data_IF_745617369019
#
_entry.id   IF_745617369019
#
_cell.length_a   1.000
_cell.length_b   1.000
_cell.length_c   1.000
_cell.angle_alpha   90.00
_cell.angle_beta   90.00
_cell.angle_gamma   90.00
#
_symmetry.space_group_name_H-M   'P 1'
#
loop_
_entity.id
_entity.type
_entity.pdbx_description
1 polymer ?
#
# COMPACT_ATOMS: atom_id res chain seq x y z
N UNK A 1 4.23 -32.12 10.89
CA UNK A 1 2.54 -31.43 11.79
C UNK A 1 2.73 -30.08 11.09
N UNK A 2 0.85 -29.85 10.63
CA UNK A 2 0.66 -29.01 10.14
C UNK A 2 0.38 -27.85 11.03
N UNK A 3 1.11 -26.68 10.96
CA UNK A 3 0.97 -25.45 11.94
C UNK A 3 0.22 -24.85 11.04
N UNK A 4 -1.60 -24.89 11.26
CA UNK A 4 -2.17 -23.79 10.75
C UNK A 4 -2.12 -22.87 11.92
N UNK A 5 -1.78 -21.68 11.45
CA UNK A 5 -1.98 -20.40 12.50
C UNK A 5 -3.25 -20.05 13.24
N UNK A 6 -2.83 -20.72 14.51
CA UNK A 6 -3.73 -20.79 15.66
C UNK A 6 -3.64 -19.17 16.42
N UNK A 7 -4.73 -18.04 15.96
CA UNK A 7 -5.41 -16.68 16.05
C UNK A 7 -5.26 -17.32 17.53
N UNK A 8 -4.24 -17.56 18.66
CA UNK A 8 -5.09 -17.49 19.89
C UNK A 8 -6.11 -16.12 20.33
N UNK A 9 -6.98 -17.32 21.15
CA UNK A 9 -8.54 -16.50 21.25
C UNK A 9 -8.09 -15.03 21.94
N UNK A 10 -7.33 -15.14 22.37
CA UNK A 10 -7.07 -13.38 22.99
C UNK A 10 -6.39 -12.52 22.20
N UNK A 11 -6.16 -12.83 21.36
CA UNK A 11 -5.34 -11.96 20.36
C UNK A 11 -6.53 -11.04 19.06
N UNK A 12 -7.93 -12.04 18.71
CA UNK A 12 -8.78 -11.38 18.43
C UNK A 12 -9.47 -10.90 19.09
N UNK A 13 -9.70 -10.92 20.55
CA UNK A 13 -10.31 -10.09 21.71
C UNK A 13 -9.56 -9.06 21.58
N UNK A 14 -8.07 -8.65 21.50
CA UNK A 14 -7.61 -7.80 22.02
C UNK A 14 -7.71 -6.80 20.41
N UNK A 15 -8.02 -7.09 19.46
CA UNK A 15 -8.04 -6.38 18.16
C UNK A 15 -8.97 -5.73 18.38
N UNK A 16 -10.63 -6.94 18.86
CA UNK A 16 -11.80 -6.20 18.80
C UNK A 16 -12.18 -4.72 19.78
N UNK A 17 -11.35 -5.08 21.11
CA UNK A 17 -11.44 -4.11 22.09
C UNK A 17 -10.67 -2.96 21.62
N UNK A 18 -9.31 -2.83 21.00
CA UNK A 18 -8.51 -1.96 20.24
C UNK A 18 -9.48 -1.43 19.07
N UNK A 19 -10.22 -1.89 18.21
CA UNK A 19 -11.35 -1.20 17.27
C UNK A 19 -12.43 -0.23 18.06
N UNK A 20 -12.93 -1.25 18.96
CA UNK A 20 -14.06 -0.31 20.02
C UNK A 20 -13.36 0.87 20.70
N UNK A 21 -12.36 0.77 21.10
CA UNK A 21 -11.62 2.29 21.24
C UNK A 21 -11.18 3.43 20.20
N UNK A 22 -11.03 2.70 19.19
CA UNK A 22 -10.58 3.28 17.93
C UNK A 22 -11.96 4.45 17.63
N UNK A 23 -13.11 3.43 17.83
CA UNK A 23 -14.49 3.51 17.51
C UNK A 23 -15.09 4.73 18.32
N UNK A 24 -14.57 4.84 19.50
CA UNK A 24 -14.68 5.38 20.60
C UNK A 24 -14.13 6.79 20.83
N UNK A 25 -13.16 6.81 20.20
CA UNK A 25 -12.03 8.24 20.11
C UNK A 25 -12.79 9.12 18.83
N UNK A 26 -12.90 8.44 17.50
CA UNK A 26 -13.28 8.97 16.68
C UNK A 26 -14.81 9.44 17.14
N UNK A 27 -15.79 9.09 17.89
CA UNK A 27 -16.84 9.79 17.94
C UNK A 27 -17.32 11.02 17.60
N UNK A 28 -18.22 11.53 17.24
CA UNK A 28 -18.57 12.69 17.35
C UNK A 28 -17.28 13.76 16.30
N UNK A 29 -16.01 13.22 16.07
CA UNK A 29 -15.15 14.07 15.49
C UNK A 29 -15.88 13.96 14.01
N UNK A 30 -15.37 15.51 13.29
CA UNK A 30 -15.62 15.53 12.29
C UNK A 30 -14.70 15.22 11.14
N UNK A 31 -13.65 15.87 11.48
CA UNK A 31 -12.69 15.49 10.94
C UNK A 31 -11.15 14.63 11.96
N UNK A 32 -11.00 13.46 11.04
CA UNK A 32 -10.45 12.29 11.85
C UNK A 32 -9.40 11.81 10.97
N UNK A 33 -8.39 11.26 11.34
CA UNK A 33 -7.30 10.33 10.77
C UNK A 33 -6.93 8.97 11.86
N UNK A 34 -6.98 8.07 11.53
CA UNK A 34 -6.17 6.98 12.59
C UNK A 34 -5.47 6.51 11.57
N UNK A 35 -4.42 6.50 12.22
CA UNK A 35 -2.94 5.88 11.82
C UNK A 35 -2.69 4.17 12.25
N UNK A 36 -3.12 3.36 11.50
CA UNK A 36 -3.36 2.01 12.14
C UNK A 36 -2.44 0.69 11.37
N UNK A 37 -1.51 0.03 11.67
CA UNK A 37 -0.57 -0.42 10.87
C UNK A 37 -1.35 -1.65 10.21
N UNK A 38 -0.97 -1.72 9.02
CA UNK A 38 -1.69 -3.21 8.27
C UNK A 38 -2.27 -4.57 9.08
N UNK A 39 -3.57 -5.18 8.86
CA UNK A 39 -3.23 -6.63 9.60
C UNK A 39 -4.39 -5.80 11.14
N UNK A 40 -4.79 -4.82 11.05
CA UNK A 40 -5.17 -4.30 12.35
C UNK A 40 -7.16 -4.17 12.15
N UNK A 41 -7.32 -4.40 10.77
CA UNK A 41 -8.63 -4.03 10.16
C UNK A 41 -9.36 -2.85 10.17
N UNK A 42 -8.44 -1.61 9.57
CA UNK A 42 -8.72 -0.23 9.39
C UNK A 42 -9.86 -0.14 8.63
N UNK A 43 -10.76 -1.47 7.39
CA UNK A 43 -11.81 -1.12 6.53
C UNK A 43 -12.89 -1.82 7.45
N UNK A 44 -12.79 -2.77 8.34
CA UNK A 44 -13.31 -3.37 9.32
C UNK A 44 -13.81 -2.15 9.98
N UNK A 45 -13.15 -1.09 10.89
CA UNK A 45 -13.29 0.42 11.55
C UNK A 45 -14.08 1.24 10.75
N UNK A 46 -13.85 1.05 9.80
CA UNK A 46 -14.64 2.09 8.64
C UNK A 46 -16.05 1.69 8.47
N UNK A 47 -16.13 0.35 8.31
CA UNK A 47 -17.48 -0.52 7.95
C UNK A 47 -18.04 -0.66 9.27
N UNK A 48 -17.70 -0.61 10.44
CA UNK A 48 -18.23 -0.28 11.90
C UNK A 48 -18.74 0.91 12.17
N UNK A 49 -17.97 1.65 11.69
CA UNK A 49 -18.63 3.58 12.23
C UNK A 49 -19.51 3.70 11.32
N UNK A 50 -19.48 3.27 10.00
CA UNK A 50 -20.86 3.56 8.61
C UNK A 50 -21.89 2.75 10.05
N UNK A 51 -22.45 1.48 10.12
CA UNK A 51 -23.31 0.49 10.71
C UNK A 51 -23.67 1.31 11.77
N UNK A 52 -22.84 1.63 13.09
CA UNK A 52 -23.35 3.08 14.06
C UNK A 52 -23.87 3.94 13.57
N UNK A 53 -23.04 4.39 12.41
CA UNK A 53 -24.02 6.04 12.14
C UNK A 53 -25.57 5.56 11.60
N UNK A 54 -25.82 4.73 10.97
CA UNK A 54 -27.07 4.17 10.49
C UNK A 54 -27.88 3.69 11.51
N UNK A 55 -27.12 2.39 12.47
CA UNK A 55 -28.31 2.39 13.50
C UNK A 55 -28.64 3.59 14.64
N UNK A 56 -27.86 4.62 14.85
CA UNK A 56 -27.91 5.47 15.75
C UNK A 56 -29.15 6.44 14.67
N UNK A 57 -29.28 6.50 13.77
CA UNK A 57 -30.61 7.51 12.99
C UNK A 57 -29.38 8.61 12.63
N UNK A 58 -28.87 8.69 12.62
CA UNK A 58 -27.89 10.05 12.64
C UNK A 58 -27.56 10.80 10.84
N UNK A 59 -28.20 9.68 10.30
CA UNK A 59 -28.44 10.15 8.71
C UNK A 59 -29.37 10.93 8.10
N UNK A 60 -29.77 11.73 7.89
CA UNK A 60 -30.94 13.12 7.76
C UNK A 60 -31.97 11.77 6.95
N UNK A 61 -32.74 11.58 7.26
CA UNK A 61 -33.87 11.60 6.47
C UNK A 61 -34.16 11.84 5.17
N UNK A 62 -33.44 11.45 3.72
CA UNK A 62 -33.82 12.33 2.67
C UNK A 62 -32.54 12.88 2.26
N UNK A 63 -31.30 12.05 2.44
CA UNK A 63 -30.24 12.16 1.31
C UNK A 63 -30.83 11.46 0.28
N UNK A 64 -30.58 12.23 -1.08
CA UNK A 64 -30.61 11.25 -2.07
C UNK A 64 -29.57 10.94 -2.83
N UNK A 65 -28.93 9.90 -2.39
CA UNK A 65 -28.34 8.94 -3.15
C UNK A 65 -27.67 8.42 -1.77
N UNK A 66 -26.46 7.76 -1.98
CA UNK A 66 -26.13 6.87 -1.12
C UNK A 66 -25.29 7.82 -0.08
N UNK A 67 -24.95 7.79 1.13
CA UNK A 67 -24.47 8.42 2.36
C UNK A 67 -23.03 8.87 2.82
N UNK A 68 -22.87 7.19 2.35
CA UNK A 68 -21.38 7.48 2.14
C UNK A 68 -20.51 7.29 0.80
N UNK A 69 -19.09 8.10 0.79
CA UNK A 69 -18.14 7.62 -0.15
C UNK A 69 -16.33 7.22 0.21
N UNK A 70 -16.55 5.83 -0.11
CA UNK A 70 -14.80 5.31 0.23
C UNK A 70 -14.21 6.20 -1.05
N UNK A 71 -12.95 6.24 -0.86
CA UNK A 71 -12.06 6.54 -1.65
C UNK A 71 -10.61 6.19 -1.18
N UNK A 72 -9.79 5.46 -2.25
CA UNK A 72 -8.80 4.70 -2.41
C UNK A 72 -7.76 4.85 -3.59
N UNK A 73 -6.53 4.48 -3.58
CA UNK A 73 -5.78 5.27 -4.51
C UNK A 73 -6.11 4.41 -5.92
N UNK A 74 -6.55 2.81 -5.62
CA UNK A 74 -6.41 1.89 -6.42
C UNK A 74 -7.84 1.34 -6.38
N UNK A 75 -8.26 0.40 -7.53
CA UNK A 75 -9.68 -0.16 -7.70
C UNK A 75 -8.99 -1.86 -6.66
N UNK A 76 -7.97 -2.10 -6.35
CA UNK A 76 -7.84 -3.16 -5.93
C UNK A 76 -7.77 -3.08 -4.33
N UNK A 77 -7.88 -1.77 -3.72
CA UNK A 77 -7.90 -1.43 -2.37
C UNK A 77 -9.56 -1.45 -2.28
N UNK A 78 -9.89 -0.96 -3.28
CA UNK A 78 -11.92 -0.71 -3.18
C UNK A 78 -12.22 -2.25 -3.52
N UNK A 79 -11.60 -3.28 -3.75
CA UNK A 79 -12.24 -4.40 -3.98
C UNK A 79 -12.11 -4.85 -2.98
N UNK A 80 -11.32 -4.70 -1.86
CA UNK A 80 -10.67 -5.35 -0.53
C UNK A 80 -12.26 -4.78 0.09
N UNK A 81 -12.82 -3.83 0.12
CA UNK A 81 -14.23 -3.24 1.07
C UNK A 81 -15.65 -4.32 1.23
N UNK A 82 -16.01 -4.40 -0.04
CA UNK A 82 -17.10 -5.81 -0.48
C UNK A 82 -16.60 -6.71 0.17
N UNK A 83 -15.54 -7.00 0.46
CA UNK A 83 -14.90 -8.76 0.74
C UNK A 83 -14.96 -8.59 1.92
N UNK A 84 -14.57 -7.34 2.64
CA UNK A 84 -14.54 -7.54 4.56
C UNK A 84 -16.06 -7.52 4.95
N UNK A 85 -17.10 -6.36 4.10
CA UNK A 85 -18.22 -6.09 4.35
C UNK A 85 -18.77 -7.61 4.76
N UNK A 86 -19.31 -8.50 3.61
CA UNK A 86 -19.47 -9.79 3.26
C UNK A 86 -18.53 -10.51 4.63
N UNK A 87 -17.29 -10.88 4.71
CA UNK A 87 -16.71 -11.26 5.39
C UNK A 87 -17.17 -11.23 6.94
N UNK A 88 -17.86 -10.24 7.43
CA UNK A 88 -17.91 -9.32 8.85
C UNK A 88 -19.48 -9.37 8.97
N UNK A 89 -20.41 -9.55 7.77
CA UNK A 89 -21.78 -9.81 7.95
C UNK A 89 -22.45 -7.93 7.85
N UNK A 90 -21.51 -7.43 7.21
CA UNK A 90 -22.03 -5.69 7.07
C UNK A 90 -22.27 -5.61 5.50
N UNK A 91 -22.53 -6.69 4.77
CA UNK A 91 -22.90 -6.76 3.19
C UNK A 91 -23.90 -5.11 2.83
N UNK A 92 -25.14 -5.15 3.71
CA UNK A 92 -26.06 -4.26 4.00
C UNK A 92 -25.32 -2.57 3.61
N UNK A 93 -24.51 -2.30 4.16
CA UNK A 93 -23.63 -1.15 3.89
C UNK A 93 -23.13 -0.94 2.82
N UNK A 94 -23.17 -1.91 1.94
CA UNK A 94 -23.13 -1.78 0.40
C UNK A 94 -23.98 -1.36 -0.45
N UNK A 95 -25.22 -1.09 -0.25
CA UNK A 95 -25.97 -0.44 -0.84
C UNK A 95 -26.23 1.23 -0.51
N UNK A 96 -25.48 1.76 0.72
CA UNK A 96 -25.35 3.04 1.24
C UNK A 96 -24.12 3.51 0.77
N UNK A 97 -23.03 3.01 0.10
CA UNK A 97 -21.47 2.99 -0.35
C UNK A 97 -21.41 3.47 -1.61
N UNK A 98 -20.87 4.72 -2.09
CA UNK A 98 -20.22 4.69 -3.31
C UNK A 98 -18.61 4.37 -3.22
N UNK A 99 -18.16 3.98 -4.34
CA UNK A 99 -16.67 3.66 -3.92
C UNK A 99 -15.81 4.59 -5.78
N UNK A 100 -14.93 5.44 -4.88
CA UNK A 100 -14.26 6.15 -6.26
C UNK A 100 -12.58 5.93 -6.32
N UNK A 101 -11.98 5.84 -6.63
CA UNK A 101 -10.67 6.25 -6.61
C UNK A 101 -10.06 7.60 -6.53
N UNK A 102 -8.82 7.75 -5.86
CA UNK A 102 -8.50 9.02 -5.81
C UNK A 102 -8.18 10.49 -7.44
N UNK A 103 -8.14 9.77 -8.29
CA UNK A 103 -8.00 9.66 -9.59
C UNK A 103 -9.36 10.66 -9.92
N UNK A 104 -10.48 10.21 -9.61
CA UNK A 104 -11.80 10.74 -9.93
C UNK A 104 -12.60 10.92 -8.62
N UNK A 105 -12.16 11.28 -7.57
CA UNK A 105 -12.82 11.62 -6.34
C UNK A 105 -13.33 13.18 -6.35
N UNK A 106 -12.65 14.29 -7.26
CA UNK A 106 -13.07 15.46 -7.25
C UNK A 106 -14.96 15.45 -8.43
N UNK A 107 -14.67 14.07 -9.44
CA UNK A 107 -15.66 14.31 -9.80
C UNK A 107 -17.04 13.58 -8.74
N UNK A 108 -16.68 12.23 -8.13
CA UNK A 108 -17.68 11.79 -7.24
C UNK A 108 -18.17 12.98 -6.36
N UNK A 109 -17.36 13.79 -5.50
CA UNK A 109 -17.84 14.78 -4.84
C UNK A 109 -18.87 15.84 -6.09
N UNK A 110 -18.55 15.98 -7.37
CA UNK A 110 -19.52 16.86 -7.59
C UNK A 110 -20.67 16.49 -8.13
N UNK A 111 -20.81 14.94 -8.42
CA UNK A 111 -22.07 14.28 -8.64
C UNK A 111 -22.87 13.83 -7.50
N UNK A 112 -22.29 13.76 -6.29
CA UNK A 112 -23.00 13.27 -4.88
C UNK A 112 -22.91 13.67 -3.89
N UNK A 113 -24.06 13.78 -3.32
CA UNK A 113 -23.86 14.77 -1.58
C UNK A 113 -23.81 13.62 -0.54
N UNK A 114 -22.68 13.46 0.01
CA UNK A 114 -22.32 12.41 0.87
C UNK A 114 -22.01 13.00 2.66
N UNK A 115 -22.48 12.10 3.65
CA UNK A 115 -22.67 12.55 4.80
C UNK A 115 -21.28 12.50 5.83
N UNK A 116 -20.43 11.36 4.86
CA UNK A 116 -18.83 10.88 5.67
C UNK A 116 -18.14 10.57 4.46
N UNK A 117 -17.34 11.16 4.47
CA UNK A 117 -15.73 10.60 3.37
C UNK A 117 -15.03 9.28 4.42
N UNK A 118 -14.60 8.14 3.77
CA UNK A 118 -13.76 7.51 4.00
C UNK A 118 -12.97 7.13 3.37
N UNK A 119 -11.28 8.17 3.51
CA UNK A 119 -10.20 8.24 2.67
C UNK A 119 -9.47 7.35 3.22
N UNK A 120 -9.24 6.03 2.15
CA UNK A 120 -8.54 4.39 2.46
C UNK A 120 -6.88 4.98 1.68
N UNK A 121 -6.06 4.90 2.43
CA UNK A 121 -4.78 5.21 2.46
C UNK A 121 -4.71 7.18 2.35
N UNK A 122 -5.36 7.92 3.35
CA UNK A 122 -5.03 8.80 2.92
C UNK A 122 -3.73 9.68 3.16
N UNK A 123 -2.71 9.29 3.47
CA UNK A 123 -1.18 9.31 2.87
C UNK A 123 -1.16 9.82 1.05
N UNK A 124 -2.18 9.04 0.54
CA UNK A 124 -1.94 9.19 -0.95
C UNK A 124 -2.63 10.82 -1.57
N UNK A 125 -3.19 11.20 -0.79
CA UNK A 125 -3.69 12.58 -1.18
C UNK A 125 -3.03 13.42 -1.95
N UNK A 126 -3.49 14.53 -2.59
CA UNK A 126 -2.78 15.05 -3.29
C UNK A 126 -3.44 16.99 -3.74
N UNK A 127 -2.84 17.89 -3.64
CA UNK A 127 -3.75 19.40 -4.17
C UNK A 127 -4.85 19.13 -5.16
N UNK A 128 -4.47 18.82 -6.04
CA UNK A 128 -5.80 18.21 -6.75
C UNK A 128 -6.98 17.80 -6.35
N UNK A 129 -7.35 17.04 -5.00
CA UNK A 129 -8.25 16.79 -4.37
C UNK A 129 -8.68 17.87 -3.30
N UNK A 130 -8.04 18.49 -2.63
CA UNK A 130 -7.93 19.57 -1.68
C UNK A 130 -9.58 20.74 -1.88
N UNK A 131 -10.01 21.08 -3.35
CA UNK A 131 -11.19 21.91 -3.47
C UNK A 131 -11.95 21.08 -2.92
N UNK A 132 -12.24 20.01 -3.37
CA UNK A 132 -13.26 18.92 -2.74
C UNK A 132 -13.48 18.79 -1.46
N UNK A 133 -12.38 17.93 -0.73
CA UNK A 133 -12.21 18.29 0.29
C UNK A 133 -12.82 19.33 1.27
N UNK A 134 -12.29 20.38 1.22
CA UNK A 134 -12.20 21.47 1.47
C UNK A 134 -14.23 22.40 1.57
N UNK A 135 -14.67 22.10 0.18
CA UNK A 135 -16.02 22.20 0.28
C UNK A 135 -16.94 21.45 0.86
N UNK A 136 -16.14 20.23 1.27
CA UNK A 136 -16.89 19.05 1.99
C UNK A 136 -17.21 19.34 3.46
N UNK A 137 -15.68 19.70 4.03
CA UNK A 137 -15.79 20.26 5.19
C UNK A 137 -16.13 21.57 5.91
N UNK A 138 -16.41 21.94 4.45
CA UNK A 138 -16.79 23.54 4.91
C UNK A 138 -18.35 23.35 5.18
N UNK A 139 -18.88 22.27 4.19
CA UNK A 139 -20.59 22.10 4.86
C UNK A 139 -21.33 20.71 6.11
N UNK A 140 -20.12 21.34 6.48
CA UNK A 140 -20.28 20.93 8.18
C UNK A 140 -20.20 19.02 8.05
N UNK A 141 -19.37 18.82 7.04
CA UNK A 141 -19.55 17.35 6.92
C UNK A 141 -18.48 16.38 7.38
N UNK A 142 -18.61 15.49 7.52
CA UNK A 142 -17.38 14.75 8.06
C UNK A 142 -16.31 13.41 7.31
N UNK A 143 -15.09 13.01 7.46
CA UNK A 143 -14.40 13.11 6.78
C UNK A 143 -13.04 11.82 7.52
N UNK A 144 -13.48 10.67 7.84
CA UNK A 144 -12.29 9.64 8.24
C UNK A 144 -11.29 9.22 7.28
N UNK A 145 -9.97 9.74 7.79
CA UNK A 145 -8.70 9.29 6.96
C UNK A 145 -8.69 7.84 7.83
N UNK A 146 -8.04 6.86 6.69
CA UNK A 146 -7.18 5.59 7.04
C UNK A 146 -6.10 5.63 6.75
N UNK A 147 -5.17 5.02 7.22
CA UNK A 147 -3.76 4.74 6.49
C UNK A 147 -2.68 4.16 7.84
N UNK A 148 -2.04 3.54 6.87
CA UNK A 148 -1.03 2.44 7.35
C UNK A 148 0.17 2.84 7.85
N UNK A 149 0.12 4.35 6.79
CA UNK A 149 1.83 5.53 7.10
C UNK A 149 1.43 6.57 6.92
N UNK A 150 1.27 7.15 8.40
CA UNK A 150 1.23 8.36 7.88
C UNK A 150 2.07 9.10 7.36
N UNK A 151 2.51 10.80 7.19
CA UNK A 151 2.70 11.56 6.18
C UNK A 151 4.02 11.86 7.65
N UNK A 152 5.68 11.35 7.37
CA UNK A 152 6.61 11.99 8.20
C UNK A 152 7.01 13.37 8.43
N UNK A 153 6.89 14.12 6.97
CA UNK A 153 7.17 15.02 7.00
C UNK A 153 5.68 16.09 6.85
N UNK A 154 5.39 16.64 7.87
CA UNK A 154 4.79 17.76 8.12
C UNK A 154 4.26 18.56 7.03
N UNK A 155 5.04 19.26 6.62
CA UNK A 155 5.24 20.67 5.43
C UNK A 155 5.72 20.06 4.20
N UNK A 156 4.65 18.61 4.06
CA UNK A 156 4.87 18.17 2.54
C UNK A 156 3.39 18.14 1.90
N UNK A 157 3.56 18.29 0.83
CA UNK A 157 2.13 18.11 0.54
C UNK A 157 0.66 17.54 1.14
N UNK A 158 1.28 15.96 0.81
CA UNK A 158 0.46 14.89 1.59
C UNK A 158 0.55 15.36 3.26
N UNK A 159 1.61 15.65 3.95
CA UNK A 159 1.48 15.99 5.22
C UNK A 159 0.50 17.21 5.63
N UNK A 160 0.60 18.33 5.27
CA UNK A 160 -0.55 19.37 4.87
C UNK A 160 -1.96 18.81 5.00
N UNK A 161 -2.27 18.17 4.02
CA UNK A 161 -3.42 17.39 3.08
C UNK A 161 -4.12 16.66 4.71
N UNK A 162 -3.07 15.44 5.27
CA UNK A 162 -3.99 14.73 6.08
C UNK A 162 -3.53 15.61 7.45
N UNK A 163 -2.90 16.44 7.98
CA UNK A 163 -2.77 16.92 8.78
C UNK A 163 -4.37 18.39 8.52
N UNK A 164 -5.16 18.69 7.79
CA UNK A 164 -5.97 19.24 7.48
C UNK A 164 -7.31 18.73 7.31
N UNK A 165 -7.78 17.82 6.70
CA UNK A 165 -8.41 16.86 6.38
C UNK A 165 -8.72 15.41 7.64
N UNK A 166 -7.60 15.04 7.65
CA UNK A 166 -7.95 13.63 8.15
C UNK A 166 -6.88 13.96 9.33
N UNK A 167 -6.96 14.67 10.58
CA UNK A 167 -5.48 14.55 11.56
C UNK A 167 -5.59 13.64 12.01
N UNK A 168 -4.63 13.07 12.57
CA UNK A 168 -4.00 11.40 12.98
C UNK A 168 -4.65 11.60 14.74
N UNK A 169 -5.66 10.87 15.20
CA UNK A 169 -6.16 11.37 16.72
C UNK A 169 -6.15 10.14 17.01
N UNK A 170 -5.37 8.64 16.66
CA UNK A 170 -4.90 7.39 16.86
C UNK A 170 -3.79 7.24 15.97
N UNK A 171 -3.26 6.76 16.84
CA UNK A 171 -1.44 6.11 16.39
C UNK A 171 -1.50 5.31 17.09
N UNK A 172 -1.46 3.99 16.10
CA UNK A 172 -1.27 2.70 16.54
C UNK A 172 0.22 1.92 15.74
N UNK A 173 1.64 2.18 16.16
CA UNK A 173 2.61 1.99 15.08
C UNK A 173 2.79 -0.06 15.33
N UNK A 174 3.50 0.11 14.48
CA UNK A 174 3.77 -1.88 13.75
C UNK A 174 4.30 -2.39 15.41
N UNK A 175 5.42 -1.81 15.78
CA UNK A 175 5.65 -2.31 17.06
C UNK A 175 5.04 -2.16 18.49
N UNK A 176 3.98 -1.51 18.57
CA UNK A 176 2.96 -1.82 19.47
C UNK A 176 1.94 -2.42 19.62
N UNK A 177 1.55 -2.89 18.17
CA UNK A 177 0.68 -4.07 17.59
C UNK A 177 1.41 -5.38 17.77
N UNK A 178 2.84 -5.25 17.56
CA UNK A 178 3.73 -7.10 17.88
C UNK A 178 3.24 -7.06 19.60
N UNK A 179 3.92 -5.89 20.10
CA UNK A 179 4.38 -5.68 21.83
C UNK A 179 2.60 -6.15 22.23
N UNK A 180 1.65 -5.70 22.00
CA UNK A 180 0.46 -6.04 22.32
C UNK A 180 -0.22 -7.54 21.77
N UNK A 181 0.65 -8.13 21.21
CA UNK A 181 0.58 -9.53 20.56
C UNK A 181 -0.67 -9.72 19.48
N UNK A 182 -0.91 -8.46 18.47
CA UNK A 182 -2.10 -8.53 17.76
C UNK A 182 -1.10 -8.82 16.60
N UNK A 183 0.43 -8.44 16.01
CA UNK A 183 0.90 -8.94 14.97
C UNK A 183 1.84 -9.50 15.34
N UNK A 184 1.87 -10.38 13.81
CA UNK A 184 3.08 -11.47 14.47
C UNK A 184 4.75 -10.66 14.21
N UNK A 185 5.60 -11.20 15.41
CA UNK A 185 6.55 -10.73 15.39
C UNK A 185 7.44 -10.87 14.09
N UNK A 186 8.53 -9.82 13.48
CA UNK A 186 9.21 -9.69 12.49
C UNK A 186 10.62 -9.18 12.96
N UNK A 187 11.87 -9.70 11.97
CA UNK A 187 12.60 -9.56 11.92
C UNK A 187 13.35 -8.77 10.49
N UNK A 188 13.94 -7.53 10.45
CA UNK A 188 14.03 -6.48 9.64
C UNK A 188 16.02 -6.67 9.60
N UNK A 189 16.77 -7.83 8.22
CA UNK A 189 17.79 -8.32 7.94
C UNK A 189 18.23 -7.54 6.57
N UNK A 190 18.78 -6.41 6.75
CA UNK A 190 19.77 -5.89 5.73
C UNK A 190 20.58 -6.41 5.25
N UNK A 191 20.96 -6.71 3.72
CA UNK A 191 21.95 -7.56 3.34
C UNK A 191 22.50 -6.20 2.37
N UNK A 192 23.74 -5.90 2.69
CA UNK A 192 24.89 -4.70 1.24
C UNK A 192 25.44 -6.25 0.44
N UNK A 193 25.46 -5.77 -0.34
CA UNK A 193 26.00 -6.76 -1.54
C UNK A 193 26.69 -5.70 -2.28
N UNK A 194 28.29 -6.24 -2.19
CA UNK A 194 29.13 -5.29 -3.32
C UNK A 194 28.90 -5.70 -4.56
N UNK A 195 28.94 -4.63 -5.12
CA UNK A 195 28.75 -4.42 -7.16
C UNK A 195 29.89 -5.33 -7.46
N UNK A 196 29.30 -6.11 -8.23
CA UNK A 196 30.05 -7.12 -8.98
C UNK A 196 30.98 -6.75 -9.75
N UNK A 197 32.43 -7.08 -10.00
CA UNK A 197 33.44 -6.94 -10.64
C UNK A 197 33.83 -7.12 -11.88
N UNK A 198 33.36 -8.66 -11.96
CA UNK A 198 33.28 -9.67 -12.91
C UNK A 198 32.26 -8.88 -14.09
N UNK A 199 32.80 -8.74 -15.30
CA UNK A 199 32.75 -8.06 -16.42
C UNK A 199 31.69 -9.44 -17.23
N UNK A 200 30.09 -9.44 -17.39
CA UNK A 200 29.44 -11.14 -17.28
C UNK A 200 28.01 -9.47 -17.36
N UNK A 201 28.09 -8.21 -17.03
CA UNK A 201 27.19 -7.59 -17.39
C UNK A 201 26.39 -6.94 -18.74
N UNK A 202 26.04 -7.43 -19.40
CA UNK A 202 25.45 -7.46 -20.76
C UNK A 202 25.14 -6.39 -21.16
N UNK A 203 24.87 -5.27 -21.98
CA UNK A 203 24.18 -3.48 -21.90
C UNK A 203 24.06 -3.94 -23.46
N UNK A 204 22.19 -4.02 -23.74
CA UNK A 204 22.48 -3.56 -25.02
C UNK A 204 21.61 -2.00 -25.31
N UNK A 205 22.31 -1.47 -26.31
CA UNK A 205 22.11 -0.17 -26.76
C UNK A 205 20.90 -0.28 -27.99
N UNK A 206 20.22 0.97 -27.88
CA UNK A 206 19.15 0.76 -28.79
C UNK A 206 19.43 1.17 -30.39
N UNK A 207 20.73 1.08 -30.62
CA UNK A 207 21.52 0.84 -32.26
C UNK A 207 21.34 -0.74 -32.12
N UNK A 208 21.25 -1.58 -31.03
CA UNK A 208 21.34 -2.98 -30.90
C UNK A 208 22.98 -3.98 -30.90
N UNK A 209 23.93 -2.93 -30.68
CA UNK A 209 24.98 -3.30 -30.33
C UNK A 209 24.92 -3.33 -28.64
N UNK A 210 26.01 -4.39 -28.55
CA UNK A 210 26.24 -4.75 -27.27
C UNK A 210 27.50 -4.48 -26.25
N UNK A 211 27.72 -4.37 -25.44
CA UNK A 211 28.90 -3.71 -24.60
C UNK A 211 28.53 -5.04 -23.60
N UNK A 212 29.82 -5.40 -22.80
CA UNK A 212 30.12 -6.64 -21.95
C UNK A 212 30.79 -5.58 -20.88
N UNK A 213 30.54 -5.32 -19.64
CA UNK A 213 31.00 -4.95 -18.62
C UNK A 213 30.47 -5.67 -17.05
N UNK A 214 31.23 -4.67 -16.12
CA UNK A 214 30.52 -5.25 -14.57
C UNK A 214 29.16 -3.94 -14.19
N UNK A 215 29.14 -4.58 -13.16
CA UNK A 215 28.17 -3.40 -12.29
C UNK A 215 28.76 -2.56 -11.87
N UNK A 216 29.90 -2.76 -11.34
CA UNK A 216 30.91 -1.80 -10.58
C UNK A 216 31.28 -0.63 -11.75
N UNK A 217 31.44 -0.93 -12.82
CA UNK A 217 31.97 -0.08 -14.39
C UNK A 217 30.95 0.31 -14.37
N UNK A 218 29.40 -0.28 -15.17
CA UNK A 218 28.46 0.50 -15.01
C UNK A 218 27.90 1.01 -14.10
N UNK A 219 28.14 1.36 -12.99
CA UNK A 219 27.42 2.39 -11.72
C UNK A 219 28.54 3.35 -11.71
N UNK A 220 29.90 3.45 -11.92
CA UNK A 220 30.78 4.39 -12.01
C UNK A 220 30.57 5.08 -12.86
N UNK A 221 30.19 4.50 -14.40
CA UNK A 221 29.67 5.31 -15.17
C UNK A 221 28.96 6.60 -15.03
N UNK A 222 27.86 5.98 -14.43
CA UNK A 222 26.55 6.94 -14.24
C UNK A 222 27.12 7.38 -13.15
N UNK A 223 27.41 7.42 -12.28
CA UNK A 223 27.76 7.97 -11.11
C UNK A 223 28.91 9.63 -11.38
N UNK A 224 29.65 9.14 -12.43
CA UNK A 224 30.57 9.89 -12.63
C UNK A 224 30.18 11.18 -13.67
N UNK A 225 28.73 10.84 -14.72
CA UNK A 225 27.93 11.51 -15.49
C UNK A 225 27.16 12.71 -14.38
N UNK A 226 26.91 12.26 -13.31
CA UNK A 226 26.24 12.88 -12.32
C UNK A 226 26.93 13.36 -11.69
N UNK A 227 28.25 13.11 -11.24
CA UNK A 227 28.93 14.02 -10.48
C UNK A 227 29.60 15.68 -11.43
N UNK A 228 29.45 15.06 -12.73
CA UNK A 228 29.81 16.44 -14.16
C UNK A 228 28.18 16.28 -14.41
N UNK A 229 26.97 16.72 -13.88
CA UNK A 229 26.06 16.84 -14.92
C UNK A 229 25.43 18.66 -14.98
N UNK A 230 26.77 19.32 -14.55
CA UNK A 230 26.76 20.46 -15.32
C UNK A 230 26.93 20.83 -16.77
N UNK A 231 27.91 19.68 -16.83
CA UNK A 231 28.47 19.68 -18.26
C UNK A 231 27.73 18.50 -19.34
N UNK A 232 26.86 17.79 -18.77
CA UNK A 232 26.04 16.53 -19.52
C UNK A 232 24.79 16.96 -19.91
N UNK A 233 24.17 16.46 -21.67
CA UNK A 233 23.15 16.97 -22.10
C UNK A 233 21.90 16.46 -21.05
N UNK A 234 22.05 15.52 -20.54
CA UNK A 234 20.64 15.61 -19.15
C UNK A 234 20.28 16.29 -18.54
N UNK A 235 19.40 16.85 -17.85
CA UNK A 235 19.56 17.06 -16.81
C UNK A 235 19.56 16.39 -15.35
N UNK A 236 19.85 16.88 -14.21
CA UNK A 236 21.15 16.26 -13.36
C UNK A 236 19.24 15.34 -12.57
N UNK A 237 17.61 15.62 -12.72
CA UNK A 237 17.05 14.55 -11.99
C UNK A 237 16.85 12.96 -12.97
N UNK A 238 16.82 13.50 -14.44
CA UNK A 238 17.08 12.35 -15.80
C UNK A 238 18.34 11.45 -15.37
N UNK A 239 19.77 11.98 -14.87
CA UNK A 239 20.54 11.19 -14.55
C UNK A 239 20.75 10.61 -13.25
N UNK A 240 20.02 10.87 -12.24
CA UNK A 240 19.50 10.18 -10.95
C UNK A 240 18.95 9.12 -11.44
N UNK A 241 17.39 9.12 -12.20
CA UNK A 241 16.91 8.22 -12.62
C UNK A 241 17.28 7.53 -13.71
N UNK A 242 18.55 7.45 -14.54
CA UNK A 242 18.99 6.56 -15.21
C UNK A 242 20.00 5.64 -14.37
N UNK A 243 20.75 6.16 -12.97
CA UNK A 243 21.79 5.47 -12.29
C UNK A 243 20.84 4.53 -11.45
N UNK A 244 19.31 4.99 -10.86
CA UNK A 244 18.66 4.36 -10.00
C UNK A 244 18.08 2.98 -11.06
N UNK A 245 17.87 3.38 -12.37
CA UNK A 245 17.69 2.14 -13.22
C UNK A 245 18.52 0.91 -13.75
N UNK A 246 19.86 1.70 -13.68
CA UNK A 246 21.17 0.71 -13.85
C UNK A 246 21.01 0.12 -12.30
N UNK A 247 21.03 0.67 -11.24
CA UNK A 247 21.13 -0.32 -9.91
C UNK A 247 19.99 -1.35 -9.76
N UNK A 248 18.96 -0.85 -10.05
CA UNK A 248 17.30 -2.19 -10.35
C UNK A 248 17.55 -3.27 -11.23
N UNK A 249 18.41 -3.44 -12.49
CA UNK A 249 18.93 -3.98 -13.00
C UNK A 249 19.82 -4.83 -13.13
N UNK A 250 20.84 -4.56 -11.65
CA UNK A 250 21.92 -5.59 -11.70
C UNK A 250 21.77 -6.76 -11.32
N UNK A 251 22.20 -7.84 -12.10
CA UNK A 251 21.63 -9.54 -11.72
C UNK A 251 22.17 -9.66 -10.16
N UNK A 252 23.23 -9.27 -9.45
CA UNK A 252 23.28 -9.52 -8.10
C UNK A 252 22.44 -9.65 -6.99
N UNK A 253 21.76 -8.71 -7.08
CA UNK A 253 20.46 -8.96 -6.33
C UNK A 253 19.97 -10.04 -6.93
N UNK A 254 19.12 -10.15 -7.75
CA UNK A 254 18.47 -11.48 -8.13
C UNK A 254 19.12 -12.66 -7.95
N UNK A 255 20.44 -12.87 -8.07
CA UNK A 255 21.11 -14.42 -7.54
C UNK A 255 21.41 -14.28 -5.80
N UNK A 256 21.71 -13.39 -5.36
CA UNK A 256 21.72 -13.25 -3.76
C UNK A 256 19.99 -13.42 -3.34
N UNK A 257 18.83 -12.76 -3.92
CA UNK A 257 17.87 -13.00 -3.83
C UNK A 257 17.34 -14.87 -3.72
N UNK A 258 17.53 -15.01 -4.86
CA UNK A 258 17.68 -16.61 -5.14
C UNK A 258 18.22 -17.69 -4.00
N UNK A 259 18.92 -17.23 -4.00
CA UNK A 259 19.95 -17.76 -3.36
C UNK A 259 19.79 -18.32 -1.48
N UNK A 260 19.16 -16.95 -1.38
CA UNK A 260 18.32 -16.66 0.08
C UNK A 260 17.10 -17.42 0.27
N UNK A 261 15.97 -17.19 -0.84
CA UNK A 261 15.38 -18.12 -1.18
C UNK A 261 15.79 -19.31 -0.38
N UNK A 262 16.42 -20.30 -1.40
CA UNK A 262 17.07 -21.41 -1.54
C UNK A 262 17.31 -21.96 -0.12
N UNK A 263 17.32 -21.29 0.34
CA UNK A 263 17.48 -21.56 1.88
C UNK A 263 16.63 -21.58 3.03
N UNK A 264 15.67 -21.55 2.62
CA UNK A 264 14.37 -21.59 2.90
C UNK A 264 13.16 -22.48 2.92
N UNK A 265 12.72 -23.02 3.80
CA UNK A 265 11.48 -24.50 3.52
C UNK A 265 10.47 -23.91 3.53
N UNK A 266 10.40 -22.87 4.67
CA UNK A 266 8.82 -22.15 4.24
C UNK A 266 8.19 -21.61 2.92
N UNK A 267 7.31 -20.67 3.17
CA UNK A 267 6.76 -20.38 2.05
C UNK A 267 7.62 -18.59 2.42
N UNK A 268 7.98 -18.30 0.89
CA UNK A 268 8.68 -17.15 0.61
C UNK A 268 8.49 -16.26 -0.41
N UNK A 269 7.25 -15.12 -0.11
CA UNK A 269 7.82 -14.00 -1.02
C UNK A 269 8.75 -13.61 -1.85
N UNK A 270 9.00 -12.82 -3.14
CA UNK A 270 10.02 -12.71 -3.39
C UNK A 270 9.94 -11.33 -4.33
N UNK A 271 10.00 -9.96 -3.21
CA UNK A 271 9.37 -9.05 -4.44
C UNK A 271 10.80 -8.46 -5.38
N UNK A 272 10.23 -8.00 -6.47
CA UNK A 272 11.16 -7.59 -7.41
C UNK A 272 10.94 -6.53 -8.69
N UNK A 273 11.64 -5.44 -8.72
CA UNK A 273 11.49 -4.25 -9.50
C UNK A 273 10.79 -3.94 -10.45
N UNK A 274 10.83 -5.28 -11.36
CA UNK A 274 9.88 -5.63 -12.62
C UNK A 274 9.75 -7.38 -13.46
N UNK A 275 8.77 -7.58 -14.28
CA UNK A 275 8.18 -8.49 -14.56
C UNK A 275 9.49 -9.09 -14.61
N UNK A 276 10.44 -9.47 -15.17
CA UNK A 276 11.33 -10.71 -16.25
C UNK A 276 12.24 -10.93 -14.97
N UNK A 277 12.29 -9.47 -13.97
CA UNK A 277 12.96 -10.03 -12.77
C UNK A 277 11.97 -10.89 -11.93
N UNK A 278 10.91 -10.75 -11.85
CA UNK A 278 10.00 -11.74 -11.36
C UNK A 278 10.31 -13.12 -11.75
N UNK A 279 9.64 -13.35 -13.04
CA UNK A 279 10.20 -14.41 -13.89
C UNK A 279 10.85 -15.18 -13.71
N UNK A 280 12.62 -13.99 -13.66
CA UNK A 280 13.80 -14.53 -13.02
C UNK A 280 13.88 -15.62 -12.18
N UNK A 281 13.18 -15.12 -10.58
CA UNK A 281 13.22 -15.57 -9.41
C UNK A 281 12.39 -16.85 -9.25
N UNK A 282 10.97 -17.07 -9.79
CA UNK A 282 10.65 -18.29 -9.72
C UNK A 282 9.01 -18.15 -10.70
N UNK A 283 8.97 -19.83 -10.68
CA UNK A 283 8.27 -20.31 -11.54
C UNK A 283 7.28 -19.40 -11.85
N UNK A 284 6.36 -19.66 -10.23
CA UNK A 284 5.27 -18.94 -9.83
C UNK A 284 5.26 -17.28 -9.64
N UNK A 285 4.68 -16.60 -10.67
CA UNK A 285 4.26 -14.89 -10.79
C UNK A 285 2.82 -14.72 -10.19
N UNK A 286 3.32 -13.26 -9.69
CA UNK A 286 1.81 -11.94 -9.43
C UNK A 286 2.44 -10.99 -10.22
N UNK A 287 1.60 -10.59 -11.28
CA UNK A 287 1.66 -9.41 -11.93
C UNK A 287 1.08 -8.93 -13.07
N UNK A 288 0.51 -7.94 -13.39
CA UNK A 288 -0.49 -7.51 -14.12
C UNK A 288 -0.40 -8.11 -15.81
N UNK A 289 0.89 -8.42 -16.25
CA UNK A 289 1.10 -9.65 -17.23
C UNK A 289 0.51 -10.55 -17.75
N UNK A 290 1.50 -11.70 -16.28
CA UNK A 290 0.73 -13.01 -15.93
C UNK A 290 -0.73 -13.16 -15.83
N UNK A 291 -1.53 -14.32 -16.72
CA UNK A 291 -2.88 -14.51 -16.72
C UNK A 291 -2.70 -15.29 -15.16
N UNK A 292 -2.07 -15.90 -15.26
CA UNK A 292 -2.56 -16.92 -13.47
C UNK A 292 -1.86 -16.49 -12.50
N UNK A 293 -2.38 -14.88 -12.61
CA UNK A 293 -1.38 -14.31 -10.90
C UNK A 293 -2.64 -14.58 -10.16
N UNK A 294 -3.99 -14.72 -10.35
CA UNK A 294 -4.36 -14.95 -9.13
C UNK A 294 -4.55 -16.53 -9.06
N UNK A 295 -4.62 -17.18 -9.54
CA UNK A 295 -4.25 -18.62 -9.13
C UNK A 295 -3.32 -19.33 -8.66
N UNK A 296 -2.22 -18.45 -9.30
CA UNK A 296 -0.68 -18.68 -8.58
C UNK A 296 -0.50 -18.06 -6.92
N UNK A 297 -1.58 -17.04 -6.76
CA UNK A 297 -1.74 -16.63 -5.14
C UNK A 297 -2.40 -17.90 -4.04
N UNK A 298 -3.62 -17.87 -5.19
CA UNK A 298 -4.44 -19.20 -4.05
C UNK A 298 -3.64 -20.38 -4.14
N UNK A 299 -3.09 -20.45 -4.91
CA UNK A 299 -2.02 -22.27 -4.14
C UNK A 299 -1.05 -21.97 -3.50
N UNK A 300 0.03 -20.47 -3.17
CA UNK A 300 0.87 -20.15 -2.54
C UNK A 300 -0.16 -19.81 -1.24
N UNK A 301 -1.04 -19.05 -0.97
CA UNK A 301 -2.07 -18.81 0.25
C UNK A 301 -2.38 -20.39 0.73
N UNK A 302 -3.16 -21.53 0.10
CA UNK A 302 -3.01 -22.69 0.44
C UNK A 302 -2.15 -23.56 0.85
N UNK A 303 -0.99 -22.91 0.23
CA UNK A 303 0.67 -23.89 0.83
C UNK A 303 0.86 -24.76 -0.71
N UNK A 304 0.25 -25.09 -1.56
CA UNK A 304 0.71 -25.79 -2.52
C UNK A 304 1.88 -25.81 -3.36
N UNK A 305 2.38 -24.30 -3.20
CA UNK A 305 3.64 -23.61 -3.69
C UNK A 305 4.28 -23.16 -2.50
N UNK A 306 5.55 -23.18 -2.38
CA UNK A 306 6.42 -22.88 -1.21
C UNK A 306 7.21 -21.16 -1.89
N UNK A 307 7.22 -20.55 -3.44
CA UNK A 307 7.51 -19.63 -4.19
C UNK A 307 6.58 -19.10 -4.95
N UNK A 308 6.66 -17.61 -4.16
CA UNK A 308 6.08 -16.47 -5.74
C UNK A 308 6.37 -15.63 -5.61
N UNK A 309 6.79 -14.98 -7.09
CA UNK A 309 7.14 -13.68 -6.76
C UNK A 309 6.78 -12.79 -7.67
N UNK A 310 6.68 -11.80 -6.91
CA UNK A 310 5.48 -10.40 -6.87
C UNK A 310 6.90 -9.36 -7.96
N UNK A 311 5.41 -8.48 -8.33
CA UNK A 311 6.17 -7.20 -9.12
C UNK A 311 5.67 -6.07 -7.99
N UNK A 312 7.02 -5.37 -7.46
CA UNK A 312 6.70 -4.33 -5.92
C UNK A 312 6.28 -4.60 -5.10
N UNK A 313 4.74 -5.15 -5.02
CA UNK A 313 3.35 -5.41 -3.62
C UNK A 313 2.46 -6.07 -4.46
N UNK A 314 1.81 -6.97 -3.38
CA UNK A 314 0.64 -7.91 -3.61
C UNK A 314 -0.36 -7.02 -3.43
N UNK A 315 -1.36 -6.45 -4.64
CA UNK A 315 -1.86 -6.04 -4.34
C UNK A 315 -3.54 -6.66 -4.53
#
# INVERSE_FOLDING_TARGET
MSFAPQTTPNAAARKQALQDQVLAIIQGRRLAGIALTMGLGKTLIGLRDMDRLLAAGKLPEQAAGKPFLVAAPTQAILDAWPQEAHKFGLAHLLDHITFTTYRSLGKALAAGTYQKLYLDECHALKDSHEPGLQAHAARKRSILGLTGTPPAQANSEKGRLVATYCPIVVDYTTDEAVLAGLLNDYRLVVHRLPLSTVRDYQLTFKSGSQLLTSERENYHYWTNRLANAAQDSLPVDTLRILRMQALMNYPGKGHYMRYLASQQTEKVLLFTCNQQQAEAQAEHTYHSKNKHSQVNLDKFNAGDIQRLACVAQLS
#
